data_IF_197109125233
#
_entry.id   IF_197109125233
#
_cell.length_a   1.000
_cell.length_b   1.000
_cell.length_c   1.000
_cell.angle_alpha   90.00
_cell.angle_beta   90.00
_cell.angle_gamma   90.00
#
_symmetry.space_group_name_H-M   'P 1'
#
loop_
_entity.id
_entity.type
_entity.pdbx_description
1 polymer ?
#
# COMPACT_ATOMS: atom_id res chain seq x y z
N UNK A 1 -11.97 -5.91 17.61
CA UNK A 1 -11.45 -5.65 16.46
C UNK A 1 -11.26 -6.88 15.73
N UNK A 2 -12.39 -8.15 15.16
CA UNK A 2 -12.75 -9.19 15.29
C UNK A 2 -13.24 -9.85 13.96
N UNK A 3 -13.65 -9.11 13.37
CA UNK A 3 -14.21 -8.81 11.93
C UNK A 3 -13.53 -9.54 11.02
N UNK A 4 -12.24 -9.19 10.62
CA UNK A 4 -11.34 -9.16 9.99
C UNK A 4 -10.64 -10.71 9.55
N UNK A 5 -10.78 -11.41 10.60
CA UNK A 5 -10.16 -12.72 11.39
C UNK A 5 -11.36 -13.72 10.89
N UNK A 6 -12.80 -13.20 10.96
CA UNK A 6 -13.61 -13.90 10.47
C UNK A 6 -13.21 -14.66 9.21
N UNK A 7 -13.79 -16.65 9.50
CA UNK A 7 -13.32 -17.57 8.24
C UNK A 7 -13.49 -17.02 7.51
N UNK A 8 -14.70 -16.71 7.14
CA UNK A 8 -15.51 -15.93 5.47
C UNK A 8 -14.87 -14.44 4.86
N UNK A 9 -14.38 -13.80 5.85
CA UNK A 9 -13.62 -13.06 5.06
C UNK A 9 -11.65 -13.12 5.05
N UNK A 10 -11.37 -13.95 5.87
CA UNK A 10 -10.00 -14.54 5.53
C UNK A 10 -10.02 -15.58 4.19
N UNK A 11 -11.35 -16.01 3.47
CA UNK A 11 -11.47 -16.81 2.83
C UNK A 11 -11.59 -15.97 1.86
N UNK A 12 -12.32 -14.83 1.64
CA UNK A 12 -12.86 -14.13 0.56
C UNK A 12 -11.55 -12.91 0.42
N UNK A 13 -10.46 -13.10 1.32
CA UNK A 13 -9.12 -12.26 0.87
C UNK A 13 -8.06 -13.09 -0.04
N UNK A 14 -8.27 -14.10 0.85
CA UNK A 14 -7.25 -15.21 0.69
C UNK A 14 -7.36 -15.67 -1.11
N UNK A 15 -8.69 -15.71 -1.70
CA UNK A 15 -9.53 -15.90 -3.25
C UNK A 15 -9.07 -15.06 -4.01
N UNK A 16 -8.52 -13.59 -2.94
CA UNK A 16 -7.79 -12.80 -3.97
C UNK A 16 -6.92 -12.26 -4.12
N UNK A 17 -5.90 -13.56 -3.97
CA UNK A 17 -4.49 -13.84 -3.36
C UNK A 17 -3.58 -12.27 -2.59
N UNK A 18 -4.52 -11.52 -1.75
CA UNK A 18 -4.00 -10.82 -1.24
C UNK A 18 -3.17 -10.36 0.36
N UNK A 19 -4.37 -11.89 1.09
CA UNK A 19 -3.66 -11.94 2.43
C UNK A 19 -3.83 -13.74 2.39
N UNK A 20 -3.13 -14.48 3.53
CA UNK A 20 -2.73 -15.44 3.51
C UNK A 20 -3.57 -15.44 4.85
N UNK A 21 -4.30 -16.99 5.22
CA UNK A 21 -4.67 -16.98 6.54
C UNK A 21 -3.44 -16.98 7.58
N UNK A 22 -2.39 -17.17 7.11
CA UNK A 22 -0.80 -16.92 8.03
C UNK A 22 -0.68 -15.91 7.99
N UNK A 23 -0.60 -14.59 6.97
CA UNK A 23 -0.34 -13.73 7.42
C UNK A 23 -1.50 -13.15 7.51
N UNK A 24 -2.48 -13.14 7.51
CA UNK A 24 -3.25 -12.64 8.83
C UNK A 24 -3.54 -12.74 10.54
N UNK A 25 -2.56 -13.95 10.78
CA UNK A 25 -2.30 -13.79 11.95
C UNK A 25 -1.34 -13.00 12.26
N UNK A 26 -0.47 -13.27 11.70
CA UNK A 26 1.11 -12.59 11.74
C UNK A 26 0.81 -10.42 11.66
N UNK A 27 -0.33 -10.08 11.53
CA UNK A 27 -0.18 -8.59 11.13
C UNK A 27 -0.82 -7.94 12.54
N UNK A 28 -0.59 -7.47 13.05
CA UNK A 28 -0.19 -6.58 14.22
C UNK A 28 -1.70 -5.84 14.14
N UNK A 29 -2.51 -5.94 14.11
CA UNK A 29 -4.19 -5.60 13.69
C UNK A 29 -4.08 -4.11 15.05
N UNK A 30 -3.63 -4.44 16.20
CA UNK A 30 -3.64 -3.56 17.62
C UNK A 30 -2.87 -1.89 16.97
N UNK A 31 -1.36 -2.19 16.43
CA UNK A 31 -1.04 -1.19 15.78
C UNK A 31 -1.36 -0.49 14.20
N UNK A 32 -1.72 -1.46 13.87
CA UNK A 32 -2.82 -1.20 12.55
C UNK A 32 -4.08 -0.27 12.92
N UNK A 33 -4.91 -0.33 13.56
CA UNK A 33 -5.81 0.30 13.97
C UNK A 33 -5.34 1.72 14.76
N UNK A 34 -4.03 1.91 15.52
CA UNK A 34 -3.56 3.20 15.66
C UNK A 34 -3.04 3.88 15.01
N UNK A 35 -3.02 3.32 14.01
CA UNK A 35 -1.95 4.18 12.92
C UNK A 35 -3.41 4.27 11.93
N UNK A 36 -4.24 3.44 11.72
CA UNK A 36 -5.73 3.83 11.15
C UNK A 36 -6.11 5.32 11.76
N UNK A 37 -6.53 5.31 13.11
CA UNK A 37 -7.26 6.51 13.67
C UNK A 37 -6.44 7.81 13.82
N UNK A 38 -4.75 7.55 13.73
CA UNK A 38 -4.16 8.83 13.72
C UNK A 38 -4.36 9.45 12.15
N UNK A 39 -4.57 9.04 11.20
CA UNK A 39 -4.90 9.37 9.88
C UNK A 39 -6.12 10.84 9.79
N UNK A 40 -5.74 11.50 9.15
CA UNK A 40 -7.11 12.23 8.96
C UNK A 40 -7.96 11.65 8.45
N UNK A 41 -9.11 12.28 8.77
CA UNK A 41 -10.94 11.73 8.20
C UNK A 41 -10.73 11.60 7.22
N UNK A 42 -9.71 12.28 5.77
CA UNK A 42 -10.11 12.54 4.77
C UNK A 42 -9.19 10.53 4.20
N UNK A 43 -8.30 10.60 4.92
CA UNK A 43 -7.31 9.72 4.76
C UNK A 43 -7.89 8.07 4.80
N UNK A 44 -8.66 8.41 6.35
CA UNK A 44 -9.10 7.12 6.83
C UNK A 44 -10.43 6.28 6.48
N UNK A 45 -11.14 7.38 5.33
CA UNK A 45 -11.79 6.56 4.75
C UNK A 45 -11.06 6.29 2.86
N UNK A 46 -10.77 7.22 2.22
CA UNK A 46 -9.98 7.11 1.23
C UNK A 46 -8.48 5.34 0.99
N UNK A 47 -7.75 5.12 2.50
CA UNK A 47 -6.94 4.43 2.61
C UNK A 47 -7.85 2.72 1.88
N UNK A 48 -9.53 2.24 2.52
CA UNK A 48 -10.25 1.16 2.27
C UNK A 48 -10.37 1.11 0.79
N UNK A 49 -10.76 2.53 0.36
CA UNK A 49 -11.29 2.48 -1.00
C UNK A 49 -10.17 2.20 -1.81
N UNK A 50 -8.98 2.98 -1.93
CA UNK A 50 -7.84 2.40 -2.03
C UNK A 50 -7.56 0.82 -2.37
N UNK A 51 -7.31 0.62 -1.26
CA UNK A 51 -6.91 -0.89 -1.20
C UNK A 51 -7.68 -1.68 -1.78
N UNK A 52 -9.16 -1.44 -1.70
CA UNK A 52 -10.23 -2.50 -2.40
C UNK A 52 -10.27 -2.04 -3.91
N UNK A 53 -9.77 -1.25 -4.56
CA UNK A 53 -9.36 -0.88 -5.78
C UNK A 53 -10.65 0.23 -6.26
N UNK A 54 -11.82 0.75 -5.14
CA UNK A 54 -13.04 1.64 -5.26
C UNK A 54 -12.02 3.01 -5.28
N UNK A 55 -11.26 3.47 -6.23
CA UNK A 55 -11.10 4.86 -6.33
C UNK A 55 -11.23 6.05 -7.34
N UNK A 56 -11.42 6.78 -7.11
CA UNK A 56 -12.25 8.15 -7.98
C UNK A 56 -10.99 8.14 -8.98
N UNK A 57 -10.75 7.13 -9.72
CA UNK A 57 -9.56 6.94 -11.00
C UNK A 57 -10.54 6.75 -11.96
N UNK A 58 -10.31 6.70 -13.64
CA UNK A 58 -10.52 6.76 -14.66
C UNK A 58 -11.97 5.13 -14.79
N UNK A 59 -11.20 3.96 -14.30
CA UNK A 59 -12.22 3.01 -14.49
C UNK A 59 -13.68 3.60 -13.42
N UNK A 60 -13.56 4.12 -12.00
CA UNK A 60 -14.42 4.07 -11.23
C UNK A 60 -15.17 5.30 -11.33
N UNK A 61 -14.65 6.06 -11.78
CA UNK A 61 -15.60 7.40 -12.63
C UNK A 61 -16.53 7.15 -13.67
N UNK A 62 -15.68 5.91 -14.59
CA UNK A 62 -16.94 5.67 -15.80
C UNK A 62 -18.22 4.91 -15.05
N UNK A 63 -17.44 3.64 -14.08
CA UNK A 63 -18.64 3.43 -13.44
C UNK A 63 -19.78 4.12 -12.49
N UNK A 64 -19.38 5.19 -12.22
CA UNK A 64 -20.35 5.93 -11.07
C UNK A 64 -21.31 6.97 -12.53
N UNK A 65 -20.70 7.01 -13.49
CA UNK A 65 -21.40 8.06 -14.30
C UNK A 65 -20.74 9.58 -14.37
N UNK A 66 -19.51 9.41 -13.67
CA UNK A 66 -19.01 10.93 -13.08
C UNK A 66 -17.89 11.23 -13.98
N UNK A 67 -17.49 10.25 -15.47
CA UNK A 67 -16.67 10.61 -16.66
C UNK A 67 -17.63 9.81 -17.93
N UNK A 68 -16.96 10.32 -18.80
CA UNK A 68 -17.33 9.64 -20.26
C UNK A 68 -16.36 8.80 -20.52
N UNK A 69 -15.11 9.00 -19.70
CA UNK A 69 -13.83 7.88 -20.39
C UNK A 69 -13.52 7.30 -19.20
N UNK A 70 -12.64 6.37 -19.46
CA UNK A 70 -12.25 5.42 -18.39
C UNK A 70 -10.64 5.35 -18.29
N UNK A 71 -9.70 5.90 -19.32
CA UNK A 71 -8.75 6.33 -19.92
C UNK A 71 -7.81 7.30 -18.99
N UNK A 72 -6.42 6.71 -18.89
CA UNK A 72 -5.69 7.73 -17.89
C UNK A 72 -5.56 9.30 -18.46
N UNK A 73 -5.68 10.42 -18.02
CA UNK A 73 -6.19 11.56 -18.09
C UNK A 73 -4.53 12.28 -18.48
N UNK A 74 -3.42 11.54 -17.64
CA UNK A 74 -2.28 12.21 -17.95
C UNK A 74 -1.29 10.92 -18.83
N UNK A 75 -1.11 9.76 -19.47
CA UNK A 75 -0.75 9.22 -20.32
C UNK A 75 -1.47 9.02 -21.74
N UNK A 76 -2.84 9.08 -21.71
CA UNK A 76 -3.94 8.69 -22.59
C UNK A 76 -3.53 7.01 -23.28
N UNK A 77 -2.61 7.06 -23.00
CA UNK A 77 -2.30 5.40 -23.60
C UNK A 77 -2.56 4.18 -22.57
N UNK A 78 -2.95 4.60 -21.71
CA UNK A 78 -3.77 3.50 -20.50
C UNK A 78 -5.48 3.64 -20.75
N UNK A 79 -6.02 2.84 -21.64
CA UNK A 79 -7.57 2.93 -22.04
C UNK A 79 -8.34 2.69 -20.93
N UNK A 80 -7.99 1.98 -19.66
CA UNK A 80 -8.68 2.13 -18.51
C UNK A 80 -7.99 2.05 -16.94
N UNK A 81 -7.71 2.84 -16.85
CA UNK A 81 -7.27 3.79 -15.30
C UNK A 81 -7.80 3.25 -14.12
N UNK A 82 -6.82 1.90 -13.82
CA UNK A 82 -7.41 1.43 -12.41
C UNK A 82 -6.09 2.37 -11.19
N UNK A 83 -6.63 2.18 -9.76
CA UNK A 83 -5.74 2.25 -9.00
C UNK A 83 -4.41 1.96 -8.65
N UNK A 84 -4.14 1.06 -9.47
CA UNK A 84 -2.58 0.33 -9.55
C UNK A 84 -2.12 1.78 -11.05
N UNK A 85 -3.11 1.70 -11.63
CA UNK A 85 -1.82 2.96 -12.86
C UNK A 85 -1.77 4.35 -12.50
N UNK A 86 -2.43 4.68 -11.54
CA UNK A 86 -1.40 5.85 -10.95
C UNK A 86 -0.31 5.92 -10.36
N UNK A 87 0.53 5.17 -9.50
CA UNK A 87 1.47 4.31 -9.23
C UNK A 87 2.79 4.71 -10.05
N UNK A 88 1.95 3.87 -11.22
CA UNK A 88 2.67 2.87 -12.55
C UNK A 88 2.70 4.22 -14.04
N UNK A 89 2.15 5.02 -13.96
CA UNK A 89 1.65 5.97 -15.04
C UNK A 89 2.84 6.50 -15.16
N UNK A 90 3.47 6.14 -16.52
CA UNK A 90 4.49 6.52 -17.22
C UNK A 90 5.02 8.21 -17.83
N UNK A 91 3.79 9.23 -17.78
CA UNK A 91 3.59 10.07 -18.04
C UNK A 91 4.74 10.97 -17.47
N UNK A 92 5.31 12.02 -18.11
CA UNK A 92 6.54 12.74 -17.51
C UNK A 92 5.87 13.40 -15.77
N UNK A 93 4.88 13.80 -16.09
CA UNK A 93 4.16 14.38 -14.61
C UNK A 93 4.03 14.00 -13.88
N UNK A 94 3.60 12.16 -14.15
CA UNK A 94 3.29 11.65 -13.14
C UNK A 94 4.78 11.03 -12.43
N UNK A 95 5.63 10.83 -13.81
CA UNK A 95 6.33 9.91 -13.19
C UNK A 95 7.81 10.72 -11.85
N UNK A 96 7.63 11.98 -12.32
CA UNK A 96 8.35 13.13 -11.23
C UNK A 96 7.43 13.51 -10.13
N UNK A 97 5.92 13.35 -10.14
CA UNK A 97 5.42 13.41 -8.47
C UNK A 97 5.67 12.23 -7.96
N UNK A 98 6.13 11.01 -8.78
CA UNK A 98 6.11 9.87 -7.69
C UNK A 98 7.84 9.68 -7.28
N UNK A 99 8.68 9.74 -8.33
CA UNK A 99 10.00 10.32 -7.32
C UNK A 99 9.90 11.62 -6.47
N UNK A 100 9.36 12.55 -6.63
CA UNK A 100 8.99 13.73 -5.67
C UNK A 100 8.98 13.08 -4.20
N UNK A 101 7.65 12.11 -3.83
CA UNK A 101 6.58 11.11 -3.16
C UNK A 101 7.56 9.98 -2.39
N UNK A 102 8.19 9.55 -3.36
CA UNK A 102 9.74 8.53 -3.38
C UNK A 102 10.56 9.48 -2.20
N UNK A 103 10.93 10.46 -2.41
CA UNK A 103 11.97 11.34 -1.46
C UNK A 103 11.43 11.75 -0.70
N UNK A 104 10.44 12.48 -0.70
CA UNK A 104 9.82 13.30 0.80
C UNK A 104 9.46 11.25 1.45
N UNK A 105 9.11 10.83 1.03
CA UNK A 105 8.95 9.28 2.32
C UNK A 105 10.11 8.87 2.39
N UNK A 106 11.36 9.03 1.54
CA UNK A 106 12.67 8.85 2.30
C UNK A 106 13.03 9.61 3.72
N UNK A 107 13.20 10.94 3.14
CA UNK A 107 13.37 11.59 4.13
C UNK A 107 12.74 11.46 5.11
N UNK A 108 11.24 11.32 5.43
CA UNK A 108 10.76 11.48 6.68
C UNK A 108 11.07 9.60 6.88
N UNK A 109 11.27 9.06 6.90
CA UNK A 109 11.94 7.70 7.31
C UNK A 109 13.06 7.81 8.14
N UNK A 110 13.67 8.61 7.21
CA UNK A 110 15.22 8.92 8.22
C UNK A 110 14.75 9.33 9.54
N UNK A 111 13.71 10.87 9.05
CA UNK A 111 13.79 11.51 10.14
C UNK A 111 12.80 10.77 11.19
N UNK A 112 12.42 9.68 11.62
CA UNK A 112 11.78 9.16 11.89
C UNK A 112 12.64 7.45 12.53
N UNK A 113 13.80 7.53 11.81
CA UNK A 113 15.06 6.65 12.69
C UNK A 113 14.56 5.49 11.91
N UNK A 114 13.52 5.04 11.58
CA UNK A 114 13.20 3.92 10.77
C UNK A 114 13.69 2.85 10.84
N UNK A 115 13.42 1.54 10.95
CA UNK A 115 15.03 0.28 10.92
C UNK A 115 15.34 0.52 9.41
N UNK A 116 16.48 0.48 9.41
CA UNK A 116 16.94 0.08 7.67
C UNK A 116 16.46 -1.10 7.04
N UNK A 117 16.20 -2.27 7.65
CA UNK A 117 15.41 -3.18 7.11
C UNK A 117 13.98 -3.03 6.48
N UNK A 118 13.01 -2.45 7.46
CA UNK A 118 11.85 -1.22 7.31
C UNK A 118 12.01 -0.58 6.16
N UNK A 119 12.86 0.42 6.06
CA UNK A 119 12.85 1.30 5.01
C UNK A 119 13.57 0.71 3.49
N UNK A 120 13.95 -0.43 3.29
CA UNK A 120 14.58 -1.19 2.53
C UNK A 120 13.56 -2.26 2.07
N UNK A 121 12.54 -3.13 2.48
CA UNK A 121 11.79 -3.36 2.50
C UNK A 121 10.95 -2.32 2.02
N UNK A 122 10.09 -1.67 2.66
CA UNK A 122 8.99 -0.82 2.02
C UNK A 122 9.33 -0.23 0.48
N UNK A 123 10.90 0.65 0.61
CA UNK A 123 11.61 1.08 -0.88
C UNK A 123 11.05 -0.32 -2.27
N UNK A 124 11.99 -1.18 -1.61
CA UNK A 124 11.69 -2.42 -2.70
C UNK A 124 10.61 -2.76 -3.24
N UNK A 125 9.80 -2.97 -1.83
CA UNK A 125 8.15 -3.10 -2.84
C UNK A 125 7.72 -2.38 -3.21
N UNK A 126 7.67 -0.59 -3.12
CA UNK A 126 7.58 0.45 -4.03
C UNK A 126 7.50 0.86 -5.21
N UNK A 127 8.88 0.28 -5.34
CA UNK A 127 9.47 -0.18 -7.23
C UNK A 127 8.56 -1.38 -7.12
N UNK A 128 8.49 -2.06 -6.80
CA UNK A 128 7.20 -3.48 -7.20
C UNK A 128 5.96 -2.78 -8.20
N UNK A 129 5.81 -1.81 -7.16
CA UNK A 129 4.25 -1.57 -7.26
C UNK A 129 4.22 -0.60 -8.49
N UNK A 130 5.50 0.22 -8.35
CA UNK A 130 5.63 1.02 -9.90
C UNK A 130 5.74 0.16 -11.09
N UNK A 131 7.15 -1.08 -11.39
CA UNK A 131 7.39 -1.95 -11.93
C UNK A 131 7.28 -3.33 -11.93
N UNK A 132 6.02 -3.45 -12.20
CA UNK A 132 5.47 -5.34 -11.41
C UNK A 132 6.01 -6.44 -11.95
N UNK A 133 7.06 -6.40 -13.03
CA UNK A 133 8.19 -7.38 -13.55
C UNK A 133 8.87 -7.60 -12.44
N UNK A 134 9.33 -6.98 -11.42
CA UNK A 134 10.12 -7.07 -10.37
C UNK A 134 10.02 -8.24 -9.70
N UNK A 135 8.59 -8.65 -9.27
CA UNK A 135 8.23 -9.17 -8.31
C UNK A 135 8.20 -8.40 -6.92
N UNK A 136 7.13 -9.48 -6.53
CA UNK A 136 6.83 -9.32 -4.76
C UNK A 136 8.97 -9.30 -4.02
N UNK A 137 9.30 -8.08 -2.97
CA UNK A 137 10.34 -8.51 -2.66
C UNK A 137 10.43 -9.61 -1.45
N UNK A 138 11.15 -10.84 -1.19
CA UNK A 138 11.13 -11.57 -0.44
C UNK A 138 11.68 -10.55 0.88
N UNK A 139 10.63 -11.06 1.80
CA UNK A 139 10.94 -11.20 3.26
C UNK A 139 12.45 -11.93 3.91
N UNK A 140 13.71 -10.99 3.85
CA UNK A 140 14.61 -11.46 4.04
C UNK A 140 14.76 -11.83 5.29
N UNK A 141 14.68 -13.20 5.69
CA UNK A 141 14.49 -14.06 6.81
C UNK A 141 16.39 -14.03 7.62
N UNK A 142 16.32 -12.55 8.49
CA UNK A 142 17.50 -11.99 8.97
C UNK A 142 17.68 -12.31 10.10
N UNK A 143 19.12 -12.62 10.77
CA UNK A 143 19.15 -13.06 12.32
C UNK A 143 18.78 -11.89 12.76
N UNK A 144 17.42 -11.23 13.15
CA UNK A 144 17.69 -10.07 14.57
C UNK A 144 17.47 -11.30 15.83
N UNK A 145 18.15 -11.05 16.59
CA UNK A 145 18.45 -11.70 17.92
C UNK A 145 17.23 -11.51 18.64
N UNK A 146 16.54 -12.40 19.24
CA UNK A 146 15.01 -12.04 19.57
C UNK A 146 14.98 -11.14 20.52
N UNK A 147 16.24 -11.10 21.37
CA UNK A 147 16.46 -9.69 22.73
C UNK A 147 16.11 -8.21 22.48
N UNK A 148 16.62 -7.75 21.14
CA UNK A 148 16.24 -6.71 20.73
C UNK A 148 14.75 -5.97 20.57
N UNK A 149 13.64 -6.49 20.31
CA UNK A 149 12.37 -6.54 20.30
C UNK A 149 11.65 -5.99 21.51
N UNK A 150 12.18 -6.68 22.52
CA UNK A 150 11.49 -6.50 24.14
C UNK A 150 12.06 -5.50 24.52
N UNK A 151 13.46 -4.89 24.84
CA UNK A 151 13.75 -3.34 24.90
C UNK A 151 12.87 -2.27 24.41
N UNK A 152 12.34 -2.45 23.33
CA UNK A 152 11.32 -1.40 22.68
C UNK A 152 10.45 -0.79 23.21
N UNK A 153 9.47 -2.08 23.93
CA UNK A 153 8.19 -2.12 24.52
C UNK A 153 8.07 -1.73 25.63
N UNK A 154 9.27 -1.75 26.61
CA UNK A 154 9.41 -0.96 27.58
C UNK A 154 9.38 0.19 27.62
N UNK A 155 9.01 1.30 27.08
CA UNK A 155 9.20 2.50 28.02
C UNK A 155 8.01 3.76 27.37
#
# INVERSE_FOLDING_TARGET
MELVSLPVLCAYWSSKDRLSEQSIREVDWSSLSCAMKALPANLQRWTPKHISGMTGVGNFLAIWNCSAKSSCPRCSSCPVEDHLHVPRCSAPTAAAECSKRHLAFRSWMQTQQTAPEIKAFLFEYLETVRQPSLGVPTVRAWSCQPHLFQSAISS
#
